data_IF_518338895752
#
_entry.id   IF_518338895752
#
_cell.length_a   1.000
_cell.length_b   1.000
_cell.length_c   1.000
_cell.angle_alpha   90.00
_cell.angle_beta   90.00
_cell.angle_gamma   90.00
#
_symmetry.space_group_name_H-M   'P 1'
#
loop_
_entity.id
_entity.type
_entity.pdbx_description
1 polymer ?
#
# COMPACT_ATOMS: atom_id res chain seq x y z
N UNK A 1 16.13 9.41 9.14
CA UNK A 1 15.12 9.63 7.71
C UNK A 1 13.73 9.69 8.37
N UNK A 2 12.37 10.44 8.03
CA UNK A 2 11.57 9.70 8.28
C UNK A 2 10.45 9.19 7.17
N UNK A 3 10.93 8.06 7.74
CA UNK A 3 10.58 6.61 6.74
C UNK A 3 9.57 5.70 7.83
N UNK A 4 8.54 5.87 6.93
CA UNK A 4 7.10 4.67 7.93
C UNK A 4 6.94 3.47 7.05
N UNK A 5 6.54 2.63 7.43
CA UNK A 5 5.68 1.42 6.85
C UNK A 5 4.79 1.04 7.83
N UNK A 6 3.35 0.62 6.70
CA UNK A 6 2.30 0.77 6.96
C UNK A 6 1.74 -0.81 6.96
N UNK A 7 1.38 -1.23 7.82
CA UNK A 7 0.59 -2.81 7.81
C UNK A 7 -0.87 -2.60 8.27
N UNK A 8 -1.02 -3.62 8.18
CA UNK A 8 -3.29 -4.26 8.32
C UNK A 8 -3.31 -3.88 9.77
N UNK A 9 -4.84 -3.45 10.02
CA UNK A 9 -5.19 -3.39 11.04
C UNK A 9 -5.26 -4.57 11.99
N UNK A 10 -5.71 -5.97 11.15
CA UNK A 10 -5.80 -7.40 11.48
C UNK A 10 -5.31 -7.64 10.42
N UNK A 11 -5.12 -9.22 10.85
CA UNK A 11 -5.13 -10.48 9.95
C UNK A 11 -5.66 -10.41 9.03
N UNK A 12 -5.29 -10.59 7.77
CA UNK A 12 -6.27 -10.15 6.03
C UNK A 12 -5.35 -10.94 5.39
N UNK A 13 -6.03 -12.58 5.00
CA UNK A 13 -5.28 -13.60 3.58
C UNK A 13 -3.80 -13.30 4.12
N UNK A 14 -3.03 -12.86 3.32
CA UNK A 14 -1.14 -13.38 4.15
C UNK A 14 -0.24 -11.71 3.63
N UNK A 15 -1.31 -10.97 4.42
CA UNK A 15 -0.85 -9.08 4.72
C UNK A 15 -0.40 -9.39 5.59
N UNK A 16 0.59 -8.91 6.00
CA UNK A 16 1.42 -8.08 7.05
C UNK A 16 0.52 -7.28 8.34
N UNK A 17 0.23 -7.67 9.80
CA UNK A 17 0.31 -6.78 10.64
C UNK A 17 1.56 -6.59 11.38
N UNK A 18 1.40 -5.43 12.13
CA UNK A 18 2.18 -4.65 13.10
C UNK A 18 3.08 -5.75 13.62
N UNK A 19 2.64 -7.01 13.96
CA UNK A 19 3.02 -7.64 14.71
C UNK A 19 4.13 -8.29 13.78
N UNK A 20 4.15 -8.47 12.89
CA UNK A 20 4.42 -9.40 11.27
C UNK A 20 5.97 -8.25 11.21
N UNK A 21 5.63 -7.30 11.12
CA UNK A 21 6.68 -5.86 10.65
C UNK A 21 7.62 -6.15 11.82
N UNK A 22 7.91 -6.51 13.31
CA UNK A 22 7.90 -6.25 14.03
C UNK A 22 9.42 -7.53 14.53
N UNK A 23 8.31 -9.25 13.94
CA UNK A 23 8.90 -10.25 13.99
C UNK A 23 9.98 -9.78 12.84
N UNK A 24 9.95 -9.56 11.72
CA UNK A 24 10.88 -9.31 10.77
C UNK A 24 12.04 -8.29 10.92
N UNK A 25 11.93 -7.86 12.18
CA UNK A 25 12.86 -6.52 12.11
C UNK A 25 12.94 -5.70 11.11
N UNK A 26 11.53 -5.01 10.76
CA UNK A 26 11.07 -3.95 9.94
C UNK A 26 11.11 -3.20 10.46
N UNK A 27 10.52 -2.93 11.68
CA UNK A 27 10.58 -1.67 12.75
C UNK A 27 11.88 -1.32 13.53
N UNK A 28 12.69 -1.97 13.00
CA UNK A 28 14.16 -1.49 13.47
C UNK A 28 14.92 -0.63 12.33
N UNK A 29 13.88 -0.36 11.14
CA UNK A 29 14.56 0.18 9.79
C UNK A 29 13.77 1.66 9.84
N UNK A 30 12.37 1.13 9.86
CA UNK A 30 11.13 2.51 9.49
C UNK A 30 10.33 2.60 10.70
N UNK A 31 9.94 3.45 11.00
CA UNK A 31 8.60 3.68 12.27
C UNK A 31 7.53 2.87 11.36
N UNK A 32 6.76 1.99 12.53
CA UNK A 32 6.19 0.99 11.92
C UNK A 32 4.42 1.42 12.42
N UNK A 33 3.32 1.51 11.35
CA UNK A 33 1.83 2.16 11.70
C UNK A 33 0.92 1.04 11.42
N UNK A 34 0.10 0.99 11.43
CA UNK A 34 -1.35 0.37 11.24
C UNK A 34 -2.03 1.04 10.37
N UNK A 35 -2.97 0.42 9.35
CA UNK A 35 -3.65 1.39 8.56
C UNK A 35 -4.87 1.34 9.74
N UNK A 36 -5.18 0.24 10.65
CA UNK A 36 -6.55 0.38 11.23
C UNK A 36 -7.29 -0.08 10.72
N UNK A 37 -7.38 -0.77 9.36
CA UNK A 37 -8.94 -1.31 8.32
C UNK A 37 -7.72 -3.24 8.36
N UNK A 38 -8.70 -4.01 8.19
CA UNK A 38 -8.78 -5.43 8.04
C UNK A 38 -9.84 -6.07 6.42
N UNK A 39 -9.31 -5.07 5.43
CA UNK A 39 -9.22 -5.19 4.26
C UNK A 39 -7.92 -5.67 3.37
N UNK A 40 -7.86 -6.59 2.31
CA UNK A 40 -6.71 -6.90 1.20
C UNK A 40 -6.69 -5.46 0.66
N UNK A 41 -6.13 -4.61 1.06
CA UNK A 41 -6.55 -2.94 0.78
C UNK A 41 -6.34 -2.28 1.26
N UNK A 42 -5.65 -1.20 0.59
CA UNK A 42 -6.00 0.38 1.57
C UNK A 42 -7.13 0.96 1.08
N UNK A 43 -8.28 1.45 1.97
CA UNK A 43 -8.99 2.08 1.69
C UNK A 43 -9.44 3.39 2.23
N UNK A 44 -8.57 4.37 1.99
CA UNK A 44 -8.18 5.43 3.09
C UNK A 44 -9.21 6.00 4.03
N UNK A 45 -10.62 6.03 4.20
CA UNK A 45 -11.64 6.23 4.38
C UNK A 45 -12.32 5.48 5.05
N UNK A 46 -11.57 4.05 5.28
CA UNK A 46 -11.83 3.14 6.48
C UNK A 46 -10.64 2.95 7.36
N UNK A 47 -9.45 3.72 6.82
CA UNK A 47 -8.39 3.48 7.80
C UNK A 47 -7.96 4.36 9.29
N UNK A 48 -7.38 4.06 10.29
CA UNK A 48 -7.25 5.06 11.39
C UNK A 48 -7.08 6.29 11.16
N UNK A 49 -7.43 7.33 12.43
CA UNK A 49 -7.27 9.05 12.15
C UNK A 49 -5.88 9.03 12.19
N UNK A 50 -5.05 8.37 12.88
CA UNK A 50 -3.45 8.31 13.20
C UNK A 50 -3.20 8.04 11.17
N UNK A 51 -3.36 7.17 10.74
CA UNK A 51 -3.01 6.44 9.22
C UNK A 51 -3.18 7.69 7.86
N UNK A 52 -4.58 8.16 8.58
CA UNK A 52 -4.96 9.03 7.39
C UNK A 52 -4.27 10.04 7.59
N UNK A 53 -3.82 10.54 8.93
CA UNK A 53 -2.56 11.86 8.92
C UNK A 53 -1.77 11.93 8.46
N UNK A 54 -0.96 10.74 8.74
CA UNK A 54 0.42 10.14 8.06
C UNK A 54 0.64 10.01 6.41
N UNK A 55 -0.77 9.45 6.41
CA UNK A 55 -1.20 9.41 4.78
C UNK A 55 -1.13 10.60 3.89
N UNK A 56 -1.41 11.85 5.22
CA UNK A 56 -1.80 13.08 4.45
C UNK A 56 -0.47 13.55 4.24
N UNK A 57 0.16 13.95 4.99
CA UNK A 57 1.42 14.19 5.45
C UNK A 57 2.68 14.06 4.49
N UNK A 58 2.61 12.59 4.00
CA UNK A 58 3.58 11.64 3.27
C UNK A 58 3.88 12.27 1.89
N UNK A 59 5.21 12.93 1.59
CA UNK A 59 5.88 13.82 0.02
C UNK A 59 5.67 12.34 -0.77
N UNK A 60 5.95 11.38 -0.69
CA UNK A 60 6.21 9.96 -1.60
C UNK A 60 5.58 8.66 -0.73
N UNK A 61 4.98 7.96 -1.74
CA UNK A 61 3.84 7.07 -1.09
C UNK A 61 4.75 5.95 -2.32
N UNK A 62 4.78 4.65 -1.52
CA UNK A 62 5.33 3.58 -2.43
C UNK A 62 4.31 2.29 -1.99
N UNK A 63 3.37 1.85 -2.31
CA UNK A 63 2.31 1.29 -2.57
C UNK A 63 2.69 -0.34 -3.19
N UNK A 64 2.74 -1.22 -2.12
CA UNK A 64 3.15 -2.86 -2.84
C UNK A 64 1.46 -3.68 -2.64
N UNK A 65 1.64 -4.43 -3.94
CA UNK A 65 0.99 -5.22 -4.32
C UNK A 65 -0.40 -4.48 -5.26
N UNK A 66 -1.16 -5.76 -5.26
CA UNK A 66 -2.18 -5.34 -6.29
C UNK A 66 -3.92 -4.59 -5.74
N UNK A 67 -3.62 -5.56 -4.61
CA UNK A 67 -5.13 -5.03 -4.00
C UNK A 67 -4.76 -3.36 -3.50
N UNK A 68 -3.90 -2.69 -3.68
CA UNK A 68 -3.61 -1.73 -2.77
C UNK A 68 -3.38 -0.85 -4.04
N UNK A 69 -3.21 -1.24 -5.20
CA UNK A 69 -3.66 -0.60 -6.49
C UNK A 69 -4.90 -0.48 -6.51
N UNK A 70 -5.49 -1.40 -6.65
CA UNK A 70 -7.23 -1.43 -6.49
C UNK A 70 -7.84 -0.19 -5.68
N UNK A 71 -7.10 -0.08 -4.69
CA UNK A 71 -7.92 0.65 -3.51
C UNK A 71 -7.60 2.50 -3.24
N UNK A 72 -6.65 2.41 -3.60
CA UNK A 72 -5.59 3.74 -3.78
C UNK A 72 -5.35 4.32 -5.29
N UNK A 73 -5.80 3.99 -6.70
CA UNK A 73 -5.69 4.33 -7.48
C UNK A 73 -6.51 5.75 -8.01
N UNK A 74 -7.39 5.86 -7.58
CA UNK A 74 -8.08 6.91 -7.46
C UNK A 74 -7.38 8.10 -7.09
N UNK A 75 -6.55 7.87 -5.48
CA UNK A 75 -5.92 9.15 -5.08
C UNK A 75 -4.43 10.07 -6.12
N UNK A 76 -5.11 10.49 -7.11
CA UNK A 76 -4.59 11.33 -8.25
C UNK A 76 -4.10 12.29 -7.60
N UNK A 77 -4.24 13.51 -6.31
CA UNK A 77 -3.55 14.26 -5.52
C UNK A 77 -2.35 13.58 -5.17
N UNK A 78 -1.90 12.20 -5.05
CA UNK A 78 -0.98 11.70 -3.88
C UNK A 78 0.20 11.57 -4.82
N UNK A 79 1.30 11.45 -4.73
CA UNK A 79 2.46 11.12 -5.22
C UNK A 79 2.76 9.43 -5.08
N UNK A 80 2.01 8.68 -5.33
CA UNK A 80 1.74 7.14 -5.05
C UNK A 80 2.69 6.38 -6.36
N UNK A 81 3.83 5.78 -5.81
CA UNK A 81 4.60 4.15 -6.41
C UNK A 81 3.53 3.17 -6.24
N UNK A 82 2.98 2.73 -7.27
CA UNK A 82 2.95 1.19 -7.28
C UNK A 82 4.01 0.04 -7.46
N UNK A 83 4.03 -1.12 -6.58
CA UNK A 83 5.06 -1.79 -7.09
C UNK A 83 4.56 -3.08 -6.55
N UNK A 84 4.26 -3.74 -7.86
CA UNK A 84 3.41 -5.06 -8.08
C UNK A 84 3.36 -6.14 -9.00
N UNK A 85 3.02 -7.05 -8.96
CA UNK A 85 2.91 -7.99 -9.95
C UNK A 85 1.55 -8.23 -10.60
N UNK A 86 1.34 -8.06 -11.60
CA UNK A 86 -0.10 -7.95 -12.29
C UNK A 86 -0.53 -9.48 -12.17
N UNK A 87 -1.56 -9.83 -11.72
CA UNK A 87 -2.30 -10.81 -10.81
C UNK A 87 -3.53 -11.38 -12.27
N UNK A 88 -4.39 -10.66 -12.62
CA UNK A 88 -5.20 -10.49 -13.57
C UNK A 88 -5.17 -9.53 -14.74
N UNK A 89 -5.37 -10.19 -15.74
CA UNK A 89 -6.19 -9.33 -17.01
C UNK A 89 -6.79 -8.04 -17.12
N UNK A 90 -8.21 -7.87 -16.46
CA UNK A 90 -8.37 -6.61 -16.10
C UNK A 90 -7.77 -5.06 -15.50
N UNK A 91 -6.04 -5.78 -14.41
CA UNK A 91 -5.50 -5.05 -14.00
C UNK A 91 -4.00 -4.39 -14.90
N UNK A 92 -3.76 -5.76 -16.06
CA UNK A 92 -2.86 -5.89 -17.26
C UNK A 92 -3.45 -4.64 -18.07
N UNK A 93 -4.79 -4.82 -18.74
CA UNK A 93 -5.44 -3.87 -19.52
C UNK A 93 -5.46 -2.66 -18.91
N UNK A 94 -5.43 -2.64 -17.93
CA UNK A 94 -5.51 -0.90 -17.10
C UNK A 94 -4.12 -0.26 -17.31
N UNK A 95 -3.07 -0.95 -17.13
CA UNK A 95 -1.73 -0.48 -16.88
C UNK A 95 -1.61 -0.54 -18.31
N UNK A 96 -1.94 -1.36 -19.22
CA UNK A 96 -1.25 -1.72 -20.35
C UNK A 96 -0.25 -2.65 -20.38
N UNK A 97 0.19 -3.52 -19.37
CA UNK A 97 1.00 -4.51 -18.89
C UNK A 97 0.45 -5.75 -19.31
N UNK A 98 1.30 -6.69 -19.31
CA UNK A 98 0.75 -8.65 -19.77
C UNK A 98 0.70 -9.02 -18.24
N UNK A 99 -0.08 -9.72 -17.57
CA UNK A 99 -0.30 -10.78 -16.76
C UNK A 99 0.82 -11.26 -16.22
N UNK A 100 1.54 -11.39 -14.52
CA UNK A 100 2.24 -12.15 -14.26
C UNK A 100 3.58 -10.83 -14.20
N UNK A 101 3.88 -9.93 -15.06
CA UNK A 101 5.22 -9.10 -15.12
C UNK A 101 4.75 -8.45 -14.15
N UNK A 102 6.14 -8.02 -13.31
CA UNK A 102 6.19 -7.21 -12.48
C UNK A 102 6.28 -5.52 -12.89
N UNK A 103 6.15 -5.06 -12.12
CA UNK A 103 5.87 -3.01 -12.66
C UNK A 103 6.17 -2.67 -11.02
N UNK A 104 6.69 -1.39 -12.09
CA UNK A 104 6.50 0.32 -11.04
C UNK A 104 5.32 1.02 -11.78
N UNK A 105 4.49 1.23 -11.19
CA UNK A 105 3.42 2.12 -12.17
C UNK A 105 3.22 3.56 -10.68
N UNK A 106 3.61 4.68 -11.48
CA UNK A 106 3.38 5.93 -10.96
C UNK A 106 1.97 6.66 -11.41
N UNK A 107 1.31 6.89 -10.27
CA UNK A 107 -0.30 7.66 -10.61
C UNK A 107 0.07 9.30 -11.02
N UNK A 108 -0.20 8.98 -12.53
CA UNK A 108 0.33 10.67 -12.91
C UNK A 108 -1.12 10.62 -13.13
N UNK A 109 -2.00 11.37 -13.05
CA UNK A 109 -3.49 12.25 -13.04
C UNK A 109 -4.11 12.06 -14.00
#
# INVERSE_FOLDING_TARGET
PNLWFATRGAPVINDITIEDAEKTGLTNIARGISNGHDAPSTIVEHCSAEFKELFDKADIIISKGQGNLEGLINNKNKKIFFLLMVKCQVIGELLGVEKKNSVVFFNRN
#
